data_IF_477759605234
#
_entry.id   IF_477759605234
#
_cell.length_a   1.000
_cell.length_b   1.000
_cell.length_c   1.000
_cell.angle_alpha   90.00
_cell.angle_beta   90.00
_cell.angle_gamma   90.00
#
_symmetry.space_group_name_H-M   'P 1'
#
loop_
_entity.id
_entity.type
_entity.pdbx_description
1 polymer ?
#
# COMPACT_ATOMS: atom_id res chain seq x y z
N UNK A 1 -2.47 18.25 1.06
CA UNK A 1 -1.85 16.76 0.74
C UNK A 1 -0.76 16.19 -0.27
N UNK A 2 -0.10 15.43 -0.12
CA UNK A 2 0.85 15.29 -0.96
C UNK A 2 0.13 14.76 -2.44
N UNK A 3 0.80 15.25 -3.61
CA UNK A 3 -0.24 14.64 -4.71
C UNK A 3 -0.36 13.56 -4.84
N UNK A 4 0.75 12.11 -4.69
CA UNK A 4 0.75 10.98 -4.41
C UNK A 4 -0.51 10.30 -3.54
N UNK A 5 -0.65 11.10 -2.75
CA UNK A 5 -1.82 10.80 -1.90
C UNK A 5 -3.29 10.89 -2.41
N UNK A 6 -3.37 12.41 -2.64
CA UNK A 6 -4.15 12.15 -3.61
C UNK A 6 -4.70 11.97 -4.63
N UNK A 7 -3.94 11.38 -5.66
CA UNK A 7 -3.68 9.93 -6.67
C UNK A 7 -4.59 8.81 -6.12
N UNK A 8 -3.50 8.17 -5.43
CA UNK A 8 -3.99 7.23 -4.69
C UNK A 8 -5.38 7.36 -4.06
N UNK A 9 -5.68 8.14 -3.04
CA UNK A 9 -6.99 7.90 -2.36
C UNK A 9 -8.12 8.50 -3.53
N UNK A 10 -8.00 9.33 -4.49
CA UNK A 10 -9.25 9.55 -5.72
C UNK A 10 -9.18 8.27 -6.29
N UNK A 11 -8.56 7.28 -6.94
CA UNK A 11 -8.73 5.95 -7.46
C UNK A 11 -9.16 4.95 -6.53
N UNK A 12 -8.80 5.36 -5.36
CA UNK A 12 -9.44 3.96 -4.19
C UNK A 12 -11.31 4.36 -3.60
N UNK A 13 -11.43 5.78 -3.52
CA UNK A 13 -12.64 6.40 -3.67
C UNK A 13 -13.77 6.14 -4.47
N UNK A 14 -12.79 6.17 -6.04
CA UNK A 14 -13.79 5.92 -6.75
C UNK A 14 -14.65 3.99 -7.10
N UNK A 15 -13.52 3.46 -6.19
CA UNK A 15 -13.82 2.12 -6.35
C UNK A 15 -14.73 1.44 -5.01
N UNK A 16 -15.15 2.55 -3.82
CA UNK A 16 -16.05 2.40 -2.78
C UNK A 16 -17.50 1.79 -3.47
N UNK A 17 -17.94 0.86 -2.48
CA UNK A 17 -18.79 -0.07 -2.64
C UNK A 17 -18.33 -1.43 -3.57
N UNK A 18 -17.64 -1.66 -3.75
CA UNK A 18 -17.07 -3.05 -4.79
C UNK A 18 -17.16 -4.15 -3.81
N UNK A 19 -17.68 -4.77 -4.83
CA UNK A 19 -18.00 -6.16 -4.20
C UNK A 19 -17.55 -7.66 -4.87
N UNK A 20 -16.67 -8.24 -4.46
CA UNK A 20 -16.09 -9.55 -4.97
C UNK A 20 -17.33 -10.36 -5.43
N UNK A 21 -17.49 -10.93 -6.54
CA UNK A 21 -17.94 -12.09 -7.37
C UNK A 21 -17.60 -13.26 -6.71
N UNK A 22 -19.09 -14.56 -6.48
CA UNK A 22 -18.59 -15.63 -6.41
C UNK A 22 -16.87 -16.52 -6.55
N UNK A 23 -16.45 -16.92 -5.86
CA UNK A 23 -15.30 -17.27 -5.89
C UNK A 23 -13.84 -16.84 -5.74
N UNK A 24 -14.17 -15.53 -4.56
CA UNK A 24 -13.67 -14.27 -4.55
C UNK A 24 -13.00 -13.85 -6.00
N UNK A 25 -13.42 -14.07 -6.87
CA UNK A 25 -13.43 -13.30 -8.24
C UNK A 25 -13.39 -11.53 -8.25
N UNK A 26 -11.97 -10.96 -8.57
CA UNK A 26 -12.43 -9.82 -8.45
C UNK A 26 -11.58 -9.13 -9.76
N UNK A 27 -11.95 -7.72 -10.41
CA UNK A 27 -11.28 -7.44 -11.36
C UNK A 27 -9.79 -7.31 -10.49
N UNK A 28 -9.44 -6.60 -9.17
CA UNK A 28 -7.82 -6.08 -8.79
C UNK A 28 -7.40 -7.77 -8.92
N UNK A 29 -7.82 -9.22 -9.00
CA UNK A 29 -6.78 -10.07 -8.71
C UNK A 29 -6.61 -10.88 -10.08
N UNK A 30 -7.60 -10.55 -11.44
CA UNK A 30 -7.81 -10.59 -12.21
C UNK A 30 -6.88 -10.02 -13.09
N UNK A 31 -6.67 -8.92 -12.86
CA UNK A 31 -5.97 -7.47 -13.40
C UNK A 31 -4.20 -7.90 -12.74
N UNK A 32 -4.01 -8.55 -11.37
CA UNK A 32 -2.66 -8.44 -10.71
C UNK A 32 -2.60 -9.53 -11.65
N UNK A 33 -3.12 -11.51 -11.47
CA UNK A 33 -2.71 -12.43 -11.73
C UNK A 33 -2.15 -12.20 -13.29
N UNK A 34 -2.74 -11.10 -14.45
CA UNK A 34 -2.52 -10.98 -15.51
C UNK A 34 -1.02 -10.03 -15.89
N UNK A 35 -0.91 -9.22 -14.50
CA UNK A 35 0.53 -8.94 -14.32
C UNK A 35 1.71 -9.02 -14.04
N UNK A 36 1.60 -10.16 -12.93
CA UNK A 36 2.08 -11.26 -12.71
C UNK A 36 2.89 -12.39 -13.74
N UNK A 37 1.66 -12.61 -14.57
CA UNK A 37 1.81 -14.07 -14.76
C UNK A 37 1.42 -15.67 -14.76
N UNK A 38 0.41 -15.14 -13.18
CA UNK A 38 0.33 -15.95 -12.67
C UNK A 38 -1.15 -16.49 -11.73
N UNK A 39 -1.74 -17.38 -12.72
CA UNK A 39 -3.55 -17.02 -12.48
C UNK A 39 -3.71 -17.64 -11.05
N UNK A 40 -3.17 -17.76 -9.96
CA UNK A 40 -3.70 -17.89 -9.10
C UNK A 40 -4.07 -17.11 -8.22
N UNK A 41 -3.90 -15.91 -8.60
CA UNK A 41 -3.84 -14.56 -7.57
C UNK A 41 -5.35 -14.14 -8.43
N UNK A 42 -6.17 -14.38 -9.47
CA UNK A 42 -7.33 -14.31 -10.13
C UNK A 42 -8.65 -14.68 -9.05
N UNK A 43 -8.35 -15.75 -7.98
CA UNK A 43 -9.33 -15.74 -6.47
C UNK A 43 -8.57 -15.81 -5.49
N UNK A 44 -7.87 -14.68 -5.65
CA UNK A 44 -7.38 -14.98 -3.74
C UNK A 44 -7.51 -14.17 -2.81
N UNK A 45 -6.78 -13.49 -1.75
CA UNK A 45 -7.57 -12.44 -0.61
C UNK A 45 -7.13 -11.37 -1.47
N UNK A 46 -7.79 -10.23 -1.62
CA UNK A 46 -7.15 -9.26 -2.46
C UNK A 46 -6.80 -7.63 -1.95
N UNK A 47 -6.71 -7.75 -0.47
CA UNK A 47 -6.43 -6.65 0.18
C UNK A 47 -5.67 -5.74 -0.50
N UNK A 48 -4.17 -6.38 -0.63
CA UNK A 48 -2.81 -5.75 -1.27
C UNK A 48 -3.17 -5.30 -2.71
N UNK A 49 -3.95 -6.36 -3.37
CA UNK A 49 -4.14 -6.21 -4.96
C UNK A 49 -5.01 -5.18 -5.50
N UNK A 50 -5.88 -4.89 -4.30
CA UNK A 50 -6.47 -3.34 -5.18
C UNK A 50 -6.19 -2.07 -4.59
N UNK A 51 -5.14 -2.45 -3.59
CA UNK A 51 -4.23 -1.28 -3.10
C UNK A 51 -2.93 -0.95 -4.72
N UNK A 52 -2.28 -2.38 -4.89
CA UNK A 52 -1.35 -2.06 -6.67
C UNK A 52 -2.17 -1.70 -7.61
N UNK A 53 -3.67 -1.82 -7.79
CA UNK A 53 -4.56 -1.85 -9.14
C UNK A 53 -4.83 0.16 -8.59
N UNK A 54 -5.04 0.54 -7.45
CA UNK A 54 -5.03 1.34 -7.32
C UNK A 54 -3.97 2.38 -7.89
N UNK A 55 -2.58 1.88 -7.39
CA UNK A 55 -1.27 2.95 -7.73
C UNK A 55 -0.69 2.67 -8.87
N UNK A 56 -1.35 1.79 -9.22
CA UNK A 56 -0.82 1.59 -10.85
C UNK A 56 -1.59 2.82 -11.77
N UNK A 57 -3.10 2.67 -11.61
CA UNK A 57 -4.47 3.52 -12.47
C UNK A 57 -3.87 4.72 -11.46
N UNK A 58 -3.56 5.26 -10.51
CA UNK A 58 -2.75 6.68 -10.58
C UNK A 58 -1.75 7.37 -11.04
N UNK A 59 -0.58 6.32 -11.44
CA UNK A 59 0.42 6.11 -11.76
C UNK A 59 1.70 6.77 -10.62
N UNK A 60 1.47 5.96 -9.61
CA UNK A 60 2.10 6.10 -8.27
C UNK A 60 2.40 4.88 -7.89
N UNK A 61 2.63 3.70 -8.43
CA UNK A 61 3.50 2.65 -8.20
C UNK A 61 4.61 2.32 -7.57
N UNK A 62 5.65 3.29 -8.16
CA UNK A 62 7.00 3.64 -8.12
C UNK A 62 7.03 3.81 -6.57
N UNK A 63 5.98 4.47 -5.91
CA UNK A 63 6.22 5.02 -4.24
C UNK A 63 5.46 3.88 -3.49
N UNK A 64 4.51 3.51 -4.15
CA UNK A 64 3.38 2.37 -3.08
C UNK A 64 3.64 1.03 -3.40
N UNK A 65 4.27 0.74 -4.84
CA UNK A 65 4.40 -0.89 -4.49
C UNK A 65 3.23 -1.64 -4.97
N UNK A 66 3.49 -3.06 -5.67
CA UNK A 66 2.81 -3.43 -6.13
C UNK A 66 2.91 -5.05 -5.71
N UNK A 67 1.80 -5.74 -4.95
CA UNK A 67 1.72 -6.71 -3.69
C UNK A 67 0.89 -7.02 -3.72
N UNK A 68 0.37 -8.64 -3.78
CA UNK A 68 -0.49 -9.51 -3.21
C UNK A 68 -0.56 -9.70 -1.55
N UNK A 69 1.34 -9.90 -1.30
CA UNK A 69 1.52 -10.44 0.32
C UNK A 69 1.99 -9.23 1.08
N UNK A 70 0.93 -9.41 2.43
CA UNK A 70 1.00 -8.50 2.99
C UNK A 70 2.30 -8.19 3.57
N UNK A 71 2.94 -9.33 4.64
CA UNK A 71 4.10 -9.05 5.14
C UNK A 71 5.32 -8.88 4.06
N UNK A 72 4.90 -8.92 2.71
CA UNK A 72 6.23 -9.18 1.75
C UNK A 72 6.55 -7.06 1.41
N UNK A 73 4.58 -6.84 1.15
CA UNK A 73 4.90 -5.02 1.01
C UNK A 73 5.33 -4.48 2.43
N UNK A 74 5.02 -4.93 4.20
CA UNK A 74 5.12 -4.46 5.06
C UNK A 74 7.20 -4.05 5.31
N UNK A 75 7.48 -5.44 4.75
CA UNK A 75 9.12 -5.94 4.59
C UNK A 75 9.80 -4.90 3.14
N UNK A 76 8.99 -4.20 2.31
CA UNK A 76 9.48 -3.58 1.07
C UNK A 76 9.30 -2.31 1.83
N UNK A 77 8.76 -1.76 2.52
CA UNK A 77 8.45 0.07 3.22
C UNK A 77 9.31 0.01 3.79
N UNK A 78 9.68 -1.33 5.06
CA UNK A 78 11.06 -1.32 5.81
C UNK A 78 12.22 -0.81 5.36
N UNK A 79 12.57 -1.49 3.98
CA UNK A 79 13.59 -1.52 2.95
C UNK A 79 13.98 -0.56 2.66
N UNK A 80 12.74 0.85 2.48
CA UNK A 80 12.83 1.90 1.86
C UNK A 80 12.88 3.47 3.10
N UNK A 81 13.21 2.55 4.47
CA UNK A 81 13.29 3.48 5.13
C UNK A 81 11.83 4.50 5.26
N UNK A 82 10.85 3.80 4.83
CA UNK A 82 9.68 4.29 4.90
C UNK A 82 8.32 3.73 5.93
N UNK A 83 9.20 3.26 6.99
CA UNK A 83 8.07 2.23 7.91
C UNK A 83 7.84 3.21 9.32
N UNK A 84 6.52 3.80 9.78
CA UNK A 84 6.41 4.19 11.10
C UNK A 84 5.25 3.58 11.90
N UNK A 85 5.21 3.81 13.04
CA UNK A 85 3.73 3.41 14.15
C UNK A 85 2.97 4.58 14.29
N UNK A 86 3.53 5.69 13.61
CA UNK A 86 2.87 6.95 13.51
C UNK A 86 1.52 6.83 11.87
N UNK A 87 0.07 7.17 12.67
CA UNK A 87 -0.25 7.19 11.17
C UNK A 87 -0.66 8.52 10.70
N UNK A 88 -0.55 8.77 9.05
CA UNK A 88 -0.84 10.38 8.22
C UNK A 88 -1.94 9.61 7.43
N UNK A 89 -2.20 10.67 6.81
CA UNK A 89 -3.22 10.23 5.70
C UNK A 89 -2.41 9.82 4.82
N UNK A 90 -2.76 8.88 3.72
CA UNK A 90 -2.10 8.37 2.28
C UNK A 90 -1.02 6.95 2.68
N UNK A 91 -0.67 7.11 3.83
CA UNK A 91 -0.43 5.62 4.73
C UNK A 91 -0.70 4.03 4.75
N UNK A 92 -0.36 3.48 4.02
CA UNK A 92 -0.59 2.59 4.20
C UNK A 92 -0.28 1.61 5.68
N UNK A 93 -1.32 1.20 6.03
CA UNK A 93 -1.68 1.04 7.28
C UNK A 93 -2.08 -0.92 7.31
N UNK A 94 -0.76 -2.02 8.26
CA UNK A 94 -0.74 -3.09 7.96
C UNK A 94 -1.07 -3.21 9.52
N UNK A 95 -2.09 -4.39 9.22
CA UNK A 95 -3.28 -5.12 10.95
C UNK A 95 -2.44 -6.56 11.18
N UNK A 96 -2.62 -7.06 12.27
CA UNK A 96 -2.51 -8.82 12.62
C UNK A 96 -3.54 -8.71 13.59
N UNK A 97 -4.17 -9.16 13.18
CA UNK A 97 -5.45 -9.44 13.94
C UNK A 97 -5.52 -10.25 15.52
N UNK A 98 -3.97 -11.16 15.40
CA UNK A 98 -3.75 -11.98 16.55
C UNK A 98 -3.09 -10.97 17.23
N UNK A 99 -2.69 -9.91 16.97
CA UNK A 99 -2.54 -8.42 18.02
C UNK A 99 -0.78 -9.12 18.44
N UNK A 100 0.07 -9.78 17.75
CA UNK A 100 1.33 -9.80 18.87
C UNK A 100 2.22 -8.64 17.57
N UNK A 101 1.78 -8.09 16.75
CA UNK A 101 2.07 -6.47 16.12
C UNK A 101 3.49 -7.29 15.24
N UNK A 102 3.26 -8.40 15.11
CA UNK A 102 5.01 -9.12 14.28
C UNK A 102 4.48 -9.33 12.79
N UNK A 103 5.16 -8.45 12.40
CA UNK A 103 5.25 -7.85 10.74
C UNK A 103 4.84 -9.41 9.82
N UNK A 104 5.48 -10.58 10.43
CA UNK A 104 5.23 -11.63 9.97
C UNK A 104 3.45 -12.27 9.59
N UNK A 105 3.14 -11.66 10.88
CA UNK A 105 1.90 -11.96 10.77
C UNK A 105 0.43 -10.91 10.73
N UNK A 106 1.47 -9.95 9.73
CA UNK A 106 0.09 -9.40 8.91
C UNK A 106 -0.50 -9.66 7.99
N UNK A 107 -2.10 -9.83 8.64
CA UNK A 107 -3.34 -10.62 7.53
C UNK A 107 -3.57 -9.08 6.59
N UNK A 108 -3.80 -7.91 7.08
CA UNK A 108 -4.47 -7.15 6.57
C UNK A 108 -3.97 -5.61 6.05
N UNK A 109 -4.06 -5.06 5.27
CA UNK A 109 -3.27 -4.16 4.55
C UNK A 109 -4.37 -2.94 4.13
N UNK A 110 -4.89 -1.72 4.42
CA UNK A 110 -5.52 -0.78 4.07
C UNK A 110 -4.63 1.11 3.64
N UNK A 111 -5.65 2.02 3.14
CA UNK A 111 -4.87 3.08 3.35
C UNK A 111 -5.81 3.96 3.55
N UNK A 112 -4.68 5.01 4.96
CA UNK A 112 -5.35 5.73 5.44
C UNK A 112 -5.82 7.10 4.83
N UNK A 113 -7.25 7.21 5.16
CA UNK A 113 -7.87 8.66 4.13
C UNK A 113 -8.00 10.03 5.04
N UNK A 114 -8.01 9.87 6.50
CA UNK A 114 -7.83 10.60 7.14
C UNK A 114 -7.11 9.72 8.82
N UNK A 115 -6.79 10.67 9.81
CA UNK A 115 -6.74 10.85 11.17
C UNK A 115 -7.96 11.46 11.88
N UNK A 116 -8.53 11.47 12.61
CA UNK A 116 -9.51 12.10 13.42
C UNK A 116 -10.26 11.21 14.56
N UNK A 117 -9.99 12.48 15.95
CA UNK A 117 -11.05 11.82 16.87
C UNK A 117 -10.06 10.44 17.90
N UNK A 118 -8.77 10.31 17.80
CA UNK A 118 -7.97 9.37 17.56
C UNK A 118 -8.21 8.03 17.28
N UNK A 119 -8.73 8.36 16.00
CA UNK A 119 -9.09 6.94 15.18
C UNK A 119 -8.41 7.21 13.94
N UNK A 120 -8.14 6.01 13.15
CA UNK A 120 -7.58 6.09 11.66
C UNK A 120 -9.18 6.24 10.88
N UNK A 121 -9.02 6.71 9.71
CA UNK A 121 -10.34 6.47 9.09
C UNK A 121 -9.80 5.53 7.58
N UNK A 122 -9.86 4.75 7.30
CA UNK A 122 -9.45 3.77 6.09
C UNK A 122 -10.15 3.53 4.91
N UNK A 123 -9.93 3.25 3.63
CA UNK A 123 -10.39 2.64 2.36
C UNK A 123 -9.24 1.51 2.18
N UNK A 124 -10.04 0.27 2.59
CA UNK A 124 -9.68 -1.28 2.77
C UNK A 124 -10.40 -2.07 1.58
N UNK A 125 -9.97 -2.66 0.82
CA UNK A 125 -10.21 -4.04 -0.45
C UNK A 125 -10.39 -5.32 0.76
N UNK A 126 -11.43 -6.24 0.47
CA UNK A 126 -11.38 -7.57 0.70
C UNK A 126 -11.43 -7.72 2.11
N UNK A 127 -12.52 -6.31 2.86
CA UNK A 127 -12.79 -5.93 4.59
C UNK A 127 -14.03 -6.48 4.41
N UNK A 128 -14.69 -7.18 5.64
CA UNK A 128 -15.86 -7.63 6.20
C UNK A 128 -15.86 -9.01 4.94
N UNK A 129 -14.81 -9.44 4.37
CA UNK A 129 -14.79 -10.77 3.48
C UNK A 129 -15.05 -9.99 1.73
N UNK A 130 -15.80 -9.44 1.50
CA UNK A 130 -16.06 -9.34 0.67
C UNK A 130 -16.13 -7.82 -0.82
N UNK A 131 -15.67 -6.92 0.39
CA UNK A 131 -15.93 -5.48 0.16
C UNK A 131 -14.71 -4.31 -0.08
N UNK A 132 -14.49 -3.55 -0.91
CA UNK A 132 -13.74 -2.56 -1.09
C UNK A 132 -14.60 -1.02 -0.24
N UNK A 133 -14.06 -0.70 0.94
CA UNK A 133 -14.82 0.14 1.68
C UNK A 133 -14.36 1.13 2.64
N UNK A 134 -14.96 1.84 3.56
CA UNK A 134 -14.42 3.10 4.63
C UNK A 134 -14.70 2.23 5.50
N UNK A 135 -13.70 1.88 6.48
CA UNK A 135 -13.42 1.46 8.09
C UNK A 135 -13.41 2.60 9.09
N UNK A 136 -13.61 2.53 9.74
CA UNK A 136 -12.70 3.41 11.49
C UNK A 136 -12.62 2.51 11.89
N UNK A 137 -11.25 2.82 12.51
CA UNK A 137 -10.42 1.65 12.77
C UNK A 137 -9.61 2.46 14.75
N UNK A 138 -9.69 1.59 15.48
CA UNK A 138 -8.57 1.62 16.82
C UNK A 138 -7.56 1.36 15.79
N UNK A 139 -6.20 1.82 16.87
CA UNK A 139 -4.71 1.17 16.38
C UNK A 139 -4.19 -0.05 17.01
N UNK A 140 -5.07 -0.76 18.09
CA UNK A 140 -4.73 -2.28 18.90
C UNK A 140 -4.47 -2.86 18.08
N UNK A 141 -4.33 -3.10 16.87
CA UNK A 141 -4.06 -4.14 15.83
C UNK A 141 -3.43 -3.72 14.75
N UNK A 142 -2.82 -3.23 14.78
CA UNK A 142 -1.55 -2.26 13.99
C UNK A 142 -0.20 -2.43 13.95
N UNK A 143 -0.04 -3.19 13.44
CA UNK A 143 1.79 -3.22 13.45
C UNK A 143 2.85 -2.11 12.71
N UNK A 144 1.87 -1.53 12.06
CA UNK A 144 2.72 -0.33 11.61
C UNK A 144 2.66 0.27 10.22
N UNK A 145 2.64 1.48 9.60
CA UNK A 145 2.82 2.25 8.59
C UNK A 145 3.52 1.96 7.70
N UNK A 146 3.00 2.41 6.31
CA UNK A 146 3.95 2.54 5.35
C UNK A 146 3.70 3.97 4.51
N UNK A 147 4.84 4.50 4.21
CA UNK A 147 4.56 6.15 4.16
C UNK A 147 5.25 6.32 2.27
N UNK A 148 4.41 5.96 1.68
CA UNK A 148 4.34 6.48 0.02
C UNK A 148 5.48 7.66 -0.44
N UNK A 149 5.00 8.63 0.61
CA UNK A 149 5.89 10.31 0.06
C UNK A 149 7.16 10.35 0.85
N UNK A 150 7.77 8.71 1.40
CA UNK A 150 8.94 8.99 1.87
C UNK A 150 10.16 8.36 1.26
N UNK A 151 9.09 7.11 0.24
CA UNK A 151 9.88 6.65 -0.86
C UNK A 151 9.73 7.77 -2.12
N UNK A 152 8.87 8.51 -2.48
CA UNK A 152 9.14 9.47 -3.21
C UNK A 152 10.23 10.08 -2.63
N UNK A 153 10.50 10.69 -1.81
CA UNK A 153 11.62 11.70 -1.30
C UNK A 153 13.03 11.31 -1.30
N UNK A 154 13.41 9.96 -0.97
CA UNK A 154 14.24 9.52 -0.90
C UNK A 154 14.77 9.33 -2.23
N UNK A 155 13.86 8.94 -3.50
CA UNK A 155 14.10 8.98 -4.78
C UNK A 155 14.01 9.96 -5.97
N UNK A 156 13.22 11.55 -5.20
CA UNK A 156 13.91 12.38 -5.91
C UNK A 156 15.07 12.80 -5.58
N UNK A 157 15.80 12.03 -4.21
CA UNK A 157 17.27 12.74 -3.40
C UNK A 157 18.06 12.45 -4.66
N UNK A 158 17.90 10.72 -4.77
CA UNK A 158 18.87 9.74 -5.35
C UNK A 158 18.99 10.33 -6.61
N UNK A 159 17.84 10.97 -7.34
CA UNK A 159 17.98 10.94 -8.82
C UNK A 159 18.44 12.54 -8.96
N UNK A 160 18.56 13.24 -8.00
CA UNK A 160 19.01 14.97 -7.62
C UNK A 160 20.79 14.55 -7.61
N UNK A 161 21.22 13.77 -7.25
CA UNK A 161 22.80 13.51 -6.87
C UNK A 161 23.35 12.14 -7.98
N UNK A 162 23.79 12.78 -8.86
CA UNK A 162 24.18 11.79 -10.50
C UNK A 162 25.80 11.91 -9.96
N UNK A 163 26.47 12.35 -9.41
CA UNK A 163 28.08 13.26 -9.12
C UNK A 163 29.11 12.19 -8.26
N UNK A 164 28.54 10.88 -7.79
CA UNK A 164 29.96 10.20 -7.24
C UNK A 164 30.30 9.70 -7.83
N UNK A 165 30.01 9.09 -8.95
CA UNK A 165 30.49 8.96 -10.02
C UNK A 165 31.58 9.25 -11.25
N UNK A 166 31.27 10.44 -11.38
CA UNK A 166 31.79 11.66 -12.33
C UNK A 166 33.37 12.07 -11.40
N UNK A 167 33.65 12.13 -10.11
CA UNK A 167 34.56 12.15 -9.59
C UNK A 167 35.87 11.52 -9.26
N UNK A 168 35.65 10.76 -9.72
CA UNK A 168 36.95 9.76 -9.86
C UNK A 168 37.03 9.82 -11.41
N UNK A 169 36.81 10.02 -12.59
CA UNK A 169 37.48 10.71 -13.56
C UNK A 169 38.57 11.68 -14.19
N UNK A 170 38.54 12.67 -13.21
CA UNK A 170 39.26 13.69 -12.89
C UNK A 170 40.88 13.47 -12.40
N UNK A 171 41.11 12.19 -12.50
CA UNK A 171 42.67 12.13 -11.37
C UNK A 171 43.43 11.22 -12.26
N UNK A 172 43.32 10.89 -13.32
CA UNK A 172 44.66 10.45 -14.31
C UNK A 172 44.53 11.11 -15.51
#
# INVERSE_FOLDING_TARGET
MDQIVENLLDVMRAELGYREKGGQYTKFGTWYAKKVGDPQYRNAPWCDMSIAWAAERAGVADYVGSFAWTPSHAVWFKQHEAWTDEPEPGALVFFDWGGSKNYKKIDHVGVVERVAGGKIHTIEGNVDRVWLKRKVRDESKVVGYGLPRVVKEARLAAARDPLHDADMVDLL
#
